data_IF_532549151106
#
_entry.id   IF_532549151106
#
_cell.length_a   1.000
_cell.length_b   1.000
_cell.length_c   1.000
_cell.angle_alpha   90.00
_cell.angle_beta   90.00
_cell.angle_gamma   90.00
#
_symmetry.space_group_name_H-M   'P 1'
#
loop_
_entity.id
_entity.type
_entity.pdbx_description
1 polymer ?
#
# COMPACT_ATOMS: atom_id res chain seq x y z
N UNK A 1 51.20 -17.97 -29.17
CA UNK A 1 49.57 -17.02 -28.28
C UNK A 1 50.10 -18.06 -26.85
N UNK A 2 50.62 -17.42 -26.02
CA UNK A 2 51.05 -17.61 -24.57
C UNK A 2 49.70 -18.56 -23.96
N UNK A 3 50.04 -19.37 -23.08
CA UNK A 3 48.60 -20.20 -22.22
C UNK A 3 47.60 -18.97 -21.31
N UNK A 4 48.07 -18.25 -21.15
CA UNK A 4 47.68 -16.79 -20.68
C UNK A 4 47.28 -15.89 -21.08
N UNK A 5 47.49 -15.87 -22.21
CA UNK A 5 46.99 -14.93 -23.31
C UNK A 5 45.85 -15.74 -23.49
N UNK A 6 45.16 -17.02 -23.96
CA UNK A 6 44.21 -17.58 -23.63
C UNK A 6 42.94 -17.50 -22.63
N UNK A 7 43.29 -17.75 -21.54
CA UNK A 7 42.66 -17.09 -20.50
C UNK A 7 42.02 -15.89 -20.39
N UNK A 8 42.85 -14.59 -20.41
CA UNK A 8 42.19 -13.93 -20.60
C UNK A 8 41.81 -12.99 -21.38
N UNK A 9 41.59 -14.00 -22.70
CA UNK A 9 40.90 -14.10 -23.85
C UNK A 9 39.48 -14.68 -23.56
N UNK A 10 39.69 -15.65 -23.36
CA UNK A 10 38.12 -16.37 -22.60
C UNK A 10 37.35 -15.54 -21.43
N UNK A 11 38.21 -14.96 -20.72
CA UNK A 11 37.26 -14.20 -19.17
C UNK A 11 36.68 -13.11 -19.95
N UNK A 12 37.42 -12.18 -20.55
CA UNK A 12 36.90 -11.18 -21.55
C UNK A 12 35.38 -11.13 -22.36
N UNK A 13 35.48 -12.75 -23.07
CA UNK A 13 34.96 -12.89 -23.99
C UNK A 13 33.47 -13.14 -23.26
N UNK A 14 33.48 -13.87 -22.02
CA UNK A 14 32.48 -14.20 -20.71
C UNK A 14 31.77 -13.06 -20.34
N UNK A 15 32.71 -11.81 -19.78
CA UNK A 15 32.09 -10.63 -19.27
C UNK A 15 31.88 -9.91 -19.83
N UNK A 16 31.80 -9.51 -21.37
CA UNK A 16 31.21 -8.92 -22.67
C UNK A 16 29.79 -9.81 -22.89
N UNK A 17 30.08 -10.76 -22.68
CA UNK A 17 28.68 -11.58 -23.47
C UNK A 17 27.60 -11.22 -22.04
N UNK A 18 28.21 -11.32 -20.63
CA UNK A 18 27.18 -10.79 -19.48
C UNK A 18 26.63 -9.86 -19.24
N UNK A 19 27.64 -8.60 -19.87
CA UNK A 19 27.19 -7.20 -20.38
C UNK A 19 26.14 -7.03 -21.01
N UNK A 20 26.32 -7.53 -22.39
CA UNK A 20 25.66 -7.67 -23.54
C UNK A 20 24.09 -8.50 -22.92
N UNK A 21 24.37 -9.52 -22.66
CA UNK A 21 23.18 -10.09 -22.39
C UNK A 21 21.79 -9.00 -21.41
N UNK A 22 22.97 -8.29 -20.37
CA UNK A 22 21.78 -7.71 -19.53
C UNK A 22 21.82 -6.16 -19.87
N UNK A 23 22.57 -5.58 -20.97
CA UNK A 23 22.18 -4.53 -21.74
C UNK A 23 20.48 -4.91 -22.36
N UNK A 24 20.81 -6.07 -23.44
CA UNK A 24 19.99 -7.07 -24.17
C UNK A 24 18.08 -6.94 -23.24
N UNK A 25 18.68 -7.80 -21.99
CA UNK A 25 17.53 -7.84 -20.67
C UNK A 25 17.06 -6.36 -20.91
N UNK A 26 17.80 -5.26 -20.29
CA UNK A 26 17.12 -4.01 -20.04
C UNK A 26 16.49 -3.74 -21.24
N UNK A 27 16.69 -3.25 -22.50
CA UNK A 27 16.29 -3.05 -23.41
C UNK A 27 14.98 -3.50 -23.88
N UNK A 28 14.90 -4.63 -23.56
CA UNK A 28 13.60 -5.56 -24.17
C UNK A 28 12.80 -5.98 -22.70
N UNK A 29 13.20 -5.09 -21.45
CA UNK A 29 12.18 -5.57 -20.65
C UNK A 29 10.77 -4.73 -20.85
N UNK A 30 10.90 -3.83 -21.17
CA UNK A 30 9.17 -3.13 -21.67
C UNK A 30 8.57 -3.83 -22.67
N UNK A 31 9.46 -4.31 -23.96
CA UNK A 31 8.47 -5.30 -25.29
C UNK A 31 7.99 -6.41 -24.35
N UNK A 32 8.68 -7.15 -23.20
CA UNK A 32 8.51 -8.18 -22.64
C UNK A 32 7.03 -7.84 -21.86
N UNK A 33 7.58 -7.00 -20.83
CA UNK A 33 6.29 -6.49 -20.25
C UNK A 33 4.76 -6.38 -20.98
N UNK A 34 5.23 -5.75 -22.19
CA UNK A 34 3.83 -5.53 -23.06
C UNK A 34 3.31 -6.85 -23.41
N UNK A 35 3.95 -7.84 -23.73
CA UNK A 35 3.59 -9.05 -25.08
C UNK A 35 2.89 -9.97 -23.09
N UNK A 36 3.78 -9.74 -21.95
CA UNK A 36 2.98 -10.57 -20.96
C UNK A 36 1.62 -9.62 -20.40
N UNK A 37 1.44 -8.33 -21.14
CA UNK A 37 0.11 -7.76 -20.39
C UNK A 37 -1.17 -8.22 -20.33
N UNK A 38 -1.98 -9.04 -19.56
CA UNK A 38 -2.94 -10.11 -20.35
C UNK A 38 -4.03 -8.67 -20.58
N UNK A 39 -3.89 -7.28 -21.06
CA UNK A 39 -4.99 -6.27 -21.30
C UNK A 39 -5.04 -6.39 -22.86
N UNK A 40 -4.35 -6.74 -23.65
CA UNK A 40 -4.01 -6.93 -25.08
C UNK A 40 -5.29 -8.12 -26.08
N UNK A 41 -5.69 -8.80 -24.86
CA UNK A 41 -6.74 -9.77 -25.73
C UNK A 41 -8.13 -8.83 -26.14
N UNK A 42 -8.60 -7.98 -26.65
CA UNK A 42 -9.58 -7.68 -26.64
C UNK A 42 -10.43 -8.14 -27.52
N UNK A 43 -11.37 -8.76 -27.33
CA UNK A 43 -12.51 -9.30 -28.14
C UNK A 43 -13.62 -8.72 -28.44
N UNK A 44 -13.29 -8.28 -30.02
CA UNK A 44 -14.09 -7.08 -30.63
C UNK A 44 -15.71 -8.37 -30.31
N UNK A 45 -16.72 -7.84 -29.79
CA UNK A 45 -18.09 -8.00 -29.68
C UNK A 45 -18.78 -7.26 -28.69
N UNK A 46 -19.50 -6.42 -29.09
CA UNK A 46 -19.76 -5.08 -28.53
C UNK A 46 -21.68 -6.14 -28.80
N UNK A 47 -21.77 -7.14 -27.12
CA UNK A 47 -22.61 -6.95 -26.92
C UNK A 47 -23.77 -5.92 -25.93
N UNK A 48 -24.53 -4.59 -26.63
CA UNK A 48 -25.22 -4.44 -25.50
C UNK A 48 -26.24 -4.68 -24.56
N UNK A 49 -24.82 -5.12 -23.16
CA UNK A 49 -25.76 -5.51 -22.08
C UNK A 49 -26.43 -4.66 -21.48
N UNK A 50 -27.70 -4.63 -21.93
CA UNK A 50 -28.18 -3.68 -20.83
C UNK A 50 -28.01 -3.22 -19.29
N UNK A 51 -27.61 -1.81 -18.90
CA UNK A 51 -27.16 -1.20 -17.93
C UNK A 51 -28.43 -2.04 -16.40
N UNK A 52 -27.90 -2.66 -15.71
CA UNK A 52 -28.84 -2.79 -14.86
C UNK A 52 -29.31 -1.43 -14.13
N UNK A 53 -30.44 -1.46 -13.64
CA UNK A 53 -31.50 -0.39 -13.06
C UNK A 53 -30.39 0.38 -12.33
N UNK A 54 -29.49 1.77 -12.17
CA UNK A 54 -28.89 2.02 -11.27
C UNK A 54 -29.61 2.15 -9.72
N UNK A 55 -28.90 1.31 -8.97
CA UNK A 55 -29.51 1.60 -7.53
C UNK A 55 -28.98 2.92 -6.92
N UNK A 56 -29.80 3.93 -7.45
CA UNK A 56 -29.72 5.10 -6.63
C UNK A 56 -29.56 4.75 -4.84
N UNK A 57 -28.37 4.37 -4.38
CA UNK A 57 -27.71 4.51 -3.11
C UNK A 57 -26.90 5.22 -2.79
N UNK A 58 -27.31 6.52 -2.28
CA UNK A 58 -26.83 7.33 -1.64
C UNK A 58 -25.35 7.74 -0.97
N UNK A 59 -24.58 8.69 -1.37
CA UNK A 59 -23.44 8.83 -0.31
C UNK A 59 -22.37 8.67 -0.51
N UNK A 60 -21.80 8.16 -1.54
CA UNK A 60 -20.81 7.92 -1.84
C UNK A 60 -19.71 8.94 -1.61
N UNK A 61 -18.80 9.72 -0.55
CA UNK A 61 -18.07 10.06 0.11
C UNK A 61 -16.87 10.16 -1.02
N UNK A 62 -16.31 11.13 -1.56
CA UNK A 62 -15.15 11.20 -2.20
C UNK A 62 -14.03 12.50 -1.65
N UNK A 63 -13.17 11.71 -1.29
CA UNK A 63 -12.17 12.88 -0.23
C UNK A 63 -11.03 12.83 -1.25
N UNK A 64 -10.10 13.97 -1.48
CA UNK A 64 -8.74 14.38 -1.99
C UNK A 64 -8.01 14.73 -0.79
N UNK A 65 -6.61 13.96 -1.03
CA UNK A 65 -5.66 13.94 -0.10
C UNK A 65 -4.15 14.37 -0.31
N UNK A 66 -4.23 15.55 -0.09
CA UNK A 66 -2.63 16.08 -0.67
C UNK A 66 -1.61 15.26 0.36
N UNK A 67 -0.41 14.84 -1.03
CA UNK A 67 0.77 14.50 -0.64
C UNK A 67 2.03 15.84 0.17
N UNK A 68 2.14 16.00 1.20
CA UNK A 68 3.43 16.18 1.64
C UNK A 68 5.23 16.47 0.74
N UNK A 69 5.45 17.28 0.82
CA UNK A 69 6.56 17.60 0.34
C UNK A 69 7.63 16.27 -0.59
N UNK A 70 7.38 15.08 0.47
CA UNK A 70 8.13 13.83 0.50
C UNK A 70 7.41 12.87 -0.18
N UNK A 71 6.04 13.29 -1.16
CA UNK A 71 5.09 12.72 -1.18
C UNK A 71 4.01 11.72 -0.64
N UNK A 72 4.34 11.76 0.66
CA UNK A 72 3.47 10.67 1.34
C UNK A 72 2.35 11.83 1.63
N UNK A 73 1.13 10.77 1.84
CA UNK A 73 -0.21 11.18 2.02
C UNK A 73 -0.67 11.17 3.65
N UNK A 74 -0.31 12.17 4.46
CA UNK A 74 -0.52 12.55 6.07
C UNK A 74 -1.66 13.64 5.89
N UNK A 75 -2.62 13.04 6.64
CA UNK A 75 -4.01 14.11 7.07
C UNK A 75 -4.32 13.35 8.72
N UNK A 76 -5.76 14.15 9.02
CA UNK A 76 -6.61 13.72 10.07
C UNK A 76 -7.60 12.84 9.73
N UNK A 77 -8.00 11.70 10.52
CA UNK A 77 -8.63 11.19 10.83
C UNK A 77 -8.99 10.43 11.92
N UNK A 78 -10.85 10.41 12.10
CA UNK A 78 -11.29 10.38 13.19
C UNK A 78 -11.26 8.31 13.51
N UNK A 79 -10.80 7.78 14.84
CA UNK A 79 -11.36 6.59 15.25
C UNK A 79 -12.38 7.20 16.42
N UNK A 80 -13.03 6.30 16.52
CA UNK A 80 -14.46 6.45 17.35
C UNK A 80 -14.50 7.77 18.26
N UNK A 81 -15.15 8.54 16.46
CA UNK A 81 -15.14 10.60 16.87
C UNK A 81 -13.67 10.72 17.47
N UNK A 82 -12.43 10.64 17.50
CA UNK A 82 -11.43 11.05 18.26
C UNK A 82 -10.65 11.34 17.15
N UNK A 83 -9.69 12.58 16.82
CA UNK A 83 -8.89 12.76 16.14
C UNK A 83 -7.61 12.08 16.37
N UNK A 84 -7.06 11.52 15.23
CA UNK A 84 -5.61 11.39 15.26
C UNK A 84 -4.70 11.54 13.95
N UNK A 85 -3.52 11.59 13.48
CA UNK A 85 -3.18 11.93 12.31
C UNK A 85 -2.47 10.40 11.39
N UNK A 86 -3.11 9.78 10.81
CA UNK A 86 -2.69 9.14 9.72
C UNK A 86 -1.61 9.47 8.69
N UNK A 87 -0.71 8.12 8.38
CA UNK A 87 -0.30 8.14 7.05
C UNK A 87 -0.99 7.29 6.28
N UNK A 88 -1.36 7.60 4.85
CA UNK A 88 -1.78 6.51 4.20
C UNK A 88 -0.80 5.49 3.77
N UNK A 89 -0.72 4.02 4.10
CA UNK A 89 -0.26 3.12 3.78
C UNK A 89 -0.54 1.89 3.06
N UNK A 90 0.07 1.77 1.83
CA UNK A 90 -0.82 0.35 0.66
C UNK A 90 -0.11 -1.14 1.06
N UNK A 91 1.14 -0.40 2.13
CA UNK A 91 1.90 -1.92 2.00
C UNK A 91 1.83 -2.76 3.71
N UNK A 92 1.02 -1.43 4.46
CA UNK A 92 0.27 -1.88 5.58
C UNK A 92 -1.18 -3.00 5.36
N UNK A 93 -1.10 -4.09 5.66
CA UNK A 93 -1.97 -5.00 5.56
C UNK A 93 -3.14 -4.68 6.22
N UNK A 94 -3.18 -3.92 7.65
CA UNK A 94 -4.07 -3.54 8.92
C UNK A 94 -3.92 -2.15 9.09
N UNK A 95 -4.62 -1.07 9.81
CA UNK A 95 -4.60 -0.19 10.47
C UNK A 95 -3.52 -0.52 11.33
N UNK A 96 -2.39 0.38 11.60
CA UNK A 96 -1.77 0.67 12.79
C UNK A 96 -2.02 1.90 13.49
N UNK A 97 -1.84 1.93 14.52
CA UNK A 97 -2.38 2.92 15.72
C UNK A 97 -0.69 2.62 16.24
N UNK A 98 0.12 4.28 16.47
CA UNK A 98 0.86 4.36 17.69
C UNK A 98 0.75 3.75 19.35
N UNK A 99 1.13 3.37 19.82
CA UNK A 99 1.08 3.30 21.41
C UNK A 99 0.51 4.63 21.98
N UNK A 100 1.18 5.79 21.74
CA UNK A 100 0.66 6.84 22.48
C UNK A 100 -0.94 7.26 21.80
N UNK A 101 -1.46 7.55 20.60
CA UNK A 101 -1.99 7.59 19.95
C UNK A 101 -3.38 6.58 20.56
N UNK A 102 -3.26 5.20 20.51
CA UNK A 102 -3.63 4.21 21.22
C UNK A 102 -4.62 4.60 22.38
N UNK A 103 -3.71 5.25 23.08
CA UNK A 103 -3.92 5.48 24.71
C UNK A 103 -4.86 6.72 24.68
N UNK A 104 -4.06 8.28 23.58
CA UNK A 104 -5.16 8.87 23.46
C UNK A 104 -6.76 8.74 22.66
N UNK A 105 -6.68 7.66 22.24
CA UNK A 105 -8.32 6.62 21.36
C UNK A 105 -9.00 6.30 22.60
N UNK A 106 -8.54 6.19 23.73
CA UNK A 106 -9.28 5.55 24.95
C UNK A 106 -8.81 3.62 24.46
N UNK A 107 -8.10 3.39 23.96
CA UNK A 107 -7.62 2.15 24.24
C UNK A 107 -6.87 1.15 24.79
N UNK A 108 -6.69 2.00 26.00
CA UNK A 108 -5.70 1.61 27.34
C UNK A 108 -4.40 0.55 26.76
N UNK A 109 -4.13 1.30 26.01
CA UNK A 109 -2.40 -0.06 25.39
C UNK A 109 -2.10 -1.02 26.79
N UNK A 110 -1.78 -0.40 28.07
CA UNK A 110 -1.28 -1.10 29.10
C UNK A 110 -1.75 -2.53 29.69
N UNK A 111 -2.97 -2.31 29.18
CA UNK A 111 -3.94 -3.85 29.19
C UNK A 111 -4.14 -5.02 27.98
N UNK A 112 -3.29 -4.13 27.11
CA UNK A 112 -3.54 -5.24 25.78
C UNK A 112 -2.22 -6.10 25.81
N UNK A 113 -2.47 -7.07 25.01
CA UNK A 113 -1.65 -8.29 24.51
C UNK A 113 -0.63 -8.58 23.37
N UNK A 114 0.49 -7.70 23.62
CA UNK A 114 1.31 -7.59 22.55
C UNK A 114 2.22 -8.71 21.89
N UNK A 115 1.71 -9.96 22.03
CA UNK A 115 2.16 -11.06 21.74
C UNK A 115 2.00 -11.57 20.24
N UNK A 116 1.59 -10.99 19.01
CA UNK A 116 1.21 -10.92 17.87
C UNK A 116 2.38 -10.36 17.39
N UNK A 117 3.06 -10.96 16.15
CA UNK A 117 4.45 -10.28 15.71
C UNK A 117 3.84 -10.18 13.95
N UNK A 118 4.45 -9.22 13.45
CA UNK A 118 4.59 -8.35 12.47
C UNK A 118 6.07 -8.38 11.80
N UNK A 119 6.13 -8.69 10.63
CA UNK A 119 7.42 -8.17 9.90
C UNK A 119 7.06 -6.98 9.09
N UNK A 120 8.39 -6.42 9.56
CA UNK A 120 8.40 -4.60 8.90
C UNK A 120 9.70 -4.52 8.37
N UNK A 121 9.79 -3.28 7.45
CA UNK A 121 10.81 -2.68 6.66
C UNK A 121 11.77 -3.15 8.04
N UNK A 122 11.54 -2.50 9.12
CA UNK A 122 12.30 -2.22 10.30
C UNK A 122 13.27 -3.92 10.91
N UNK A 123 12.75 -5.10 10.90
CA UNK A 123 12.50 -6.17 11.47
C UNK A 123 10.89 -6.61 12.25
N UNK A 124 10.95 -7.61 12.96
CA UNK A 124 9.84 -8.32 13.60
C UNK A 124 9.67 -7.48 14.76
N UNK A 125 8.38 -6.83 14.62
CA UNK A 125 7.81 -6.17 15.72
C UNK A 125 6.46 -6.55 16.53
N UNK A 126 6.78 -6.25 17.78
CA UNK A 126 5.37 -6.99 18.13
C UNK A 126 4.16 -5.77 18.28
N UNK A 127 3.18 -6.46 18.44
CA UNK A 127 1.58 -5.88 17.82
C UNK A 127 0.76 -5.97 19.04
N UNK A 128 -0.25 -5.33 19.37
CA UNK A 128 -1.40 -5.56 19.73
C UNK A 128 -2.71 -5.70 18.79
N UNK A 129 -3.19 -6.85 18.53
CA UNK A 129 -4.60 -7.02 17.53
C UNK A 129 -6.17 -6.34 18.25
N UNK A 130 -6.84 -5.53 18.03
CA UNK A 130 -7.52 -4.65 18.20
C UNK A 130 -8.75 -4.63 17.14
N UNK A 131 -9.83 -4.19 17.27
CA UNK A 131 -10.89 -4.06 16.24
C UNK A 131 -11.33 -2.07 16.23
N UNK A 132 -11.60 -1.49 15.73
CA UNK A 132 -11.75 0.12 15.86
C UNK A 132 -13.09 -0.15 15.49
N UNK A 133 -14.31 0.36 16.35
CA UNK A 133 -15.55 0.39 16.19
C UNK A 133 -15.50 1.38 14.80
N UNK A 134 -14.96 2.56 14.51
CA UNK A 134 -15.36 3.12 12.71
C UNK A 134 -13.89 3.86 13.19
N UNK A 135 -13.38 4.41 11.39
CA UNK A 135 -12.45 4.85 11.59
C UNK A 135 -13.46 5.63 9.85
N UNK A 136 -12.51 7.13 10.76
CA UNK A 136 -13.68 8.04 9.59
C UNK A 136 -12.86 8.82 9.20
N UNK A 137 -12.17 9.08 7.69
CA UNK A 137 -11.56 10.24 6.60
C UNK A 137 -12.80 11.22 6.27
N UNK A 138 -12.34 12.66 6.72
CA UNK A 138 -13.71 13.50 5.95
C UNK A 138 -15.14 12.76 6.05
N UNK A 139 -15.77 12.40 4.90
CA UNK A 139 -17.33 11.97 4.83
C UNK A 139 -17.00 10.57 4.32
N UNK A 140 -16.20 9.87 4.47
CA UNK A 140 -15.60 8.64 4.61
C UNK A 140 -15.74 7.65 5.78
N UNK A 141 -16.58 6.93 5.76
CA UNK A 141 -16.34 5.97 7.16
C UNK A 141 -16.80 4.45 7.18
N UNK A 142 -15.96 3.85 7.54
CA UNK A 142 -15.82 2.10 7.60
C UNK A 142 -15.74 1.73 8.85
N UNK A 143 -16.60 0.82 9.62
CA UNK A 143 -17.12 0.23 10.59
C UNK A 143 -15.63 -1.41 10.62
N UNK A 144 -16.16 -1.72 12.24
CA UNK A 144 -15.30 -2.44 12.30
C UNK A 144 -14.49 -2.63 12.14
N UNK A 145 -12.76 -1.91 11.96
CA UNK A 145 -11.93 -1.77 11.35
C UNK A 145 -10.67 -2.73 11.91
N UNK A 146 -10.27 -4.26 11.77
CA UNK A 146 -8.95 -4.24 12.01
C UNK A 146 -8.08 -3.27 11.91
N UNK A 147 -7.44 -3.55 13.16
CA UNK A 147 -5.98 -3.07 13.57
C UNK A 147 -4.83 -3.40 14.68
N UNK A 148 -4.18 -2.77 14.68
CA UNK A 148 -2.82 -3.26 15.60
C UNK A 148 -3.00 -2.02 16.60
N UNK A 149 -1.92 -2.34 17.62
CA UNK A 149 -1.19 -1.61 18.27
C UNK A 149 0.18 -1.60 18.29
N UNK A 150 0.93 -0.66 18.07
CA UNK A 150 2.30 -1.16 17.70
C UNK A 150 2.94 -0.67 19.59
N UNK A 151 4.19 -1.51 19.76
CA UNK A 151 4.97 -1.14 21.18
C UNK A 151 4.96 0.32 20.95
N UNK A 152 5.46 0.73 22.54
CA UNK A 152 5.80 1.90 22.28
C UNK A 152 7.36 2.72 21.92
N UNK A 153 7.35 3.65 20.82
CA UNK A 153 8.25 3.93 19.92
C UNK A 153 8.92 3.20 18.68
N UNK A 154 7.92 2.33 19.08
CA UNK A 154 8.12 1.04 17.82
C UNK A 154 7.95 1.39 16.37
N UNK A 155 6.91 2.78 15.90
CA UNK A 155 5.98 3.30 14.96
C UNK A 155 6.30 4.50 15.57
N UNK A 156 6.47 5.97 14.64
CA UNK A 156 6.08 7.06 14.88
C UNK A 156 5.25 7.93 14.63
N UNK A 157 4.22 7.31 13.53
CA UNK A 157 3.02 8.12 12.77
C UNK A 157 2.07 6.54 12.30
N UNK A 158 0.60 7.01 12.70
CA UNK A 158 -0.35 5.68 12.67
C UNK A 158 -0.27 5.64 10.81
N UNK A 159 -0.60 4.25 10.40
CA UNK A 159 -0.81 4.09 9.07
C UNK A 159 -2.29 3.93 8.93
N UNK A 160 -2.95 4.06 7.85
CA UNK A 160 -3.60 3.78 7.11
C UNK A 160 -3.79 3.21 6.42
N UNK A 161 -4.19 1.52 6.91
CA UNK A 161 -3.80 0.64 5.86
C UNK A 161 -5.00 -0.13 5.39
N UNK A 162 -4.67 -1.06 4.35
CA UNK A 162 -5.66 -2.06 3.87
C UNK A 162 -6.96 -2.33 4.40
N UNK A 163 -7.12 -2.74 5.57
CA UNK A 163 -7.92 -2.84 6.34
C UNK A 163 -9.20 -1.78 6.59
N UNK A 164 -8.98 -0.74 5.82
CA UNK A 164 -9.91 0.36 5.70
C UNK A 164 -9.60 0.54 4.20
N UNK A 165 -8.65 1.07 3.66
CA UNK A 165 -8.47 1.10 1.93
C UNK A 165 -8.90 0.62 1.05
N UNK A 166 -8.69 -0.87 1.70
CA UNK A 166 -9.76 -2.07 0.82
C UNK A 166 -11.04 -2.62 1.02
N UNK A 167 -11.74 -1.54 2.10
CA UNK A 167 -12.95 -1.49 2.35
C UNK A 167 -13.77 -0.45 1.33
N UNK A 168 -12.97 0.25 0.42
CA UNK A 168 -13.53 1.64 -0.33
C UNK A 168 -13.68 0.66 -1.26
N UNK A 169 -14.63 1.70 -2.45
CA UNK A 169 -14.78 1.14 -3.37
C UNK A 169 -13.38 1.79 -4.35
N UNK A 170 -12.89 2.51 -4.62
CA UNK A 170 -11.48 3.09 -4.96
C UNK A 170 -10.49 3.88 -4.16
N UNK A 171 -9.50 3.54 -4.42
CA UNK A 171 -8.28 4.59 -3.85
C UNK A 171 -7.36 4.69 -4.81
N UNK A 172 -7.14 6.08 -5.22
CA UNK A 172 -6.16 5.95 -6.70
C UNK A 172 -5.03 7.48 -6.26
N UNK A 173 -4.12 7.34 -6.74
CA UNK A 173 -3.43 8.17 -6.91
C UNK A 173 -3.25 9.50 -8.34
N UNK A 174 -3.78 10.35 -7.87
CA UNK A 174 -3.59 10.97 -9.25
C UNK A 174 -2.62 12.24 -9.18
N UNK A 175 -0.94 12.21 -9.57
CA UNK A 175 -0.16 13.32 -9.54
C UNK A 175 -0.03 13.35 -7.83
N UNK A 176 0.08 14.52 -7.01
CA UNK A 176 0.87 14.39 -5.61
C UNK A 176 -1.17 14.51 -4.79
N UNK A 177 -2.21 13.63 -5.37
CA UNK A 177 -3.46 13.65 -4.72
C UNK A 177 -3.66 12.41 -4.84
N UNK A 178 -4.44 11.51 -3.51
CA UNK A 178 -4.78 10.39 -3.04
C UNK A 178 -6.63 10.58 -3.01
N UNK A 179 -7.55 10.12 -4.13
CA UNK A 179 -8.42 10.18 -4.30
C UNK A 179 -8.82 8.75 -3.63
N UNK A 180 -9.92 8.93 -2.38
CA UNK A 180 -10.48 8.16 -2.00
C UNK A 180 -11.66 7.79 -2.20
N UNK A 181 -13.16 7.10 -2.52
CA UNK A 181 -14.21 6.62 -3.17
C UNK A 181 -14.85 5.64 -1.96
N UNK A 182 -16.13 5.76 -1.26
CA UNK A 182 -16.93 4.93 -0.90
C UNK A 182 -17.98 4.19 -1.71
#
# INVERSE_FOLDING_TARGET
>A
MSPSARHALHEALLWGAAVLGSLMLFYFFDDIRAALDPRVIRPTTEVAVARPPEAQSGFGGEVHLKSDARGHFVFEAYVNDRPATFMADTGATLVVLTYEDAARLGLSPQSLDFSARVATANGVSSVAPVTLDRVRVDDITVRDVEALVAERGALATNLLGMSFLGRLRSFTKEGSELVLEQ
#
